data_IF_825766136048
#
_entry.id   IF_825766136048
#
_cell.length_a   1.000
_cell.length_b   1.000
_cell.length_c   1.000
_cell.angle_alpha   90.00
_cell.angle_beta   90.00
_cell.angle_gamma   90.00
#
_symmetry.space_group_name_H-M   'P 1'
#
loop_
_entity.id
_entity.type
_entity.pdbx_description
1 polymer ?
#
# COMPACT_ATOMS: atom_id res chain seq x y z
N UNK A 1 23.99 -4.53 17.89
CA UNK A 1 22.64 -3.88 18.62
C UNK A 1 21.32 -3.51 17.34
N UNK A 2 20.04 -3.95 17.40
CA UNK A 2 18.76 -3.43 16.79
C UNK A 2 18.61 -1.70 17.28
N UNK A 3 18.09 -0.88 15.71
CA UNK A 3 17.22 0.62 16.73
C UNK A 3 16.35 -0.23 17.82
N UNK A 4 16.27 0.39 19.12
CA UNK A 4 14.71 0.58 19.60
C UNK A 4 13.61 1.02 18.79
N UNK A 5 12.57 0.59 18.32
CA UNK A 5 11.17 0.52 18.19
C UNK A 5 11.01 -0.12 16.49
N UNK A 6 11.96 -0.40 15.87
CA UNK A 6 12.20 -1.53 14.87
C UNK A 6 12.25 -3.16 15.02
N UNK A 7 12.94 -3.48 15.90
CA UNK A 7 12.86 -5.11 16.20
C UNK A 7 11.79 -5.55 16.41
N UNK A 8 11.64 -6.61 15.54
CA UNK A 8 10.76 -7.50 15.77
C UNK A 8 10.84 -8.26 16.85
N UNK A 9 9.56 -8.35 17.17
CA UNK A 9 9.25 -9.53 19.09
C UNK A 9 10.37 -10.59 18.77
N UNK A 10 9.99 -11.40 17.78
CA UNK A 10 11.46 -12.77 18.10
C UNK A 10 13.06 -12.46 17.92
N UNK A 11 12.87 -11.49 17.21
CA UNK A 11 14.55 -10.87 17.28
C UNK A 11 14.86 -10.59 18.86
N UNK A 12 13.77 -9.24 19.48
CA UNK A 12 14.17 -9.02 20.44
C UNK A 12 14.20 -9.79 21.64
N UNK A 13 13.51 -11.08 21.79
CA UNK A 13 13.55 -12.56 22.32
C UNK A 13 14.72 -13.24 22.04
N UNK A 14 14.79 -13.83 21.14
CA UNK A 14 16.18 -14.74 21.08
C UNK A 14 17.30 -14.04 20.21
N UNK A 15 17.32 -13.24 19.80
CA UNK A 15 18.51 -12.30 18.65
C UNK A 15 18.85 -12.52 17.77
N UNK A 16 17.76 -13.55 17.08
CA UNK A 16 18.06 -14.48 16.19
C UNK A 16 17.66 -13.47 14.93
N UNK A 17 18.64 -12.78 13.98
CA UNK A 17 18.82 -12.21 12.87
C UNK A 17 17.93 -12.80 11.50
N UNK A 18 16.60 -12.97 11.20
CA UNK A 18 16.06 -13.46 10.09
C UNK A 18 15.34 -12.58 8.85
N UNK A 19 15.24 -13.16 7.88
CA UNK A 19 14.92 -12.50 6.39
C UNK A 19 13.50 -12.00 6.78
N UNK A 20 12.24 -12.34 7.76
CA UNK A 20 11.22 -12.27 8.47
C UNK A 20 11.81 -10.96 9.49
N UNK A 21 12.74 -11.03 10.16
CA UNK A 21 12.93 -10.21 11.04
C UNK A 21 13.30 -8.58 10.23
N UNK A 22 13.39 -8.82 9.38
CA UNK A 22 13.92 -7.79 8.13
C UNK A 22 12.57 -7.16 7.91
N UNK A 23 11.66 -8.42 7.11
CA UNK A 23 10.26 -7.70 6.95
C UNK A 23 9.29 -7.00 7.97
N UNK A 24 9.76 -7.04 9.16
CA UNK A 24 8.85 -6.61 10.35
C UNK A 24 9.32 -5.37 10.19
N UNK A 25 10.53 -5.06 10.59
CA UNK A 25 11.68 -4.33 10.46
C UNK A 25 11.13 -2.78 9.17
N UNK A 26 10.99 -3.39 8.08
CA UNK A 26 10.48 -2.48 6.90
C UNK A 26 9.21 -2.18 7.31
N UNK A 27 8.34 -3.25 7.75
CA UNK A 27 6.93 -2.89 7.72
C UNK A 27 6.75 -1.70 9.02
N UNK A 28 7.85 -1.70 9.60
CA UNK A 28 7.64 -0.20 10.08
C UNK A 28 8.21 1.09 10.23
N UNK A 29 9.41 1.21 9.31
CA UNK A 29 9.55 1.71 8.45
C UNK A 29 8.78 2.61 7.15
N UNK A 30 7.70 1.54 6.64
CA UNK A 30 6.38 1.66 5.48
C UNK A 30 5.09 2.11 6.47
N UNK A 31 4.82 1.85 7.71
CA UNK A 31 4.16 2.42 8.95
C UNK A 31 4.26 4.15 9.39
N UNK A 32 5.42 4.07 9.40
CA UNK A 32 6.26 5.64 9.39
C UNK A 32 5.85 7.03 8.55
N UNK A 33 6.05 5.95 7.43
CA UNK A 33 6.08 7.25 6.20
C UNK A 33 4.72 7.19 5.91
N UNK A 34 3.28 5.81 5.91
CA UNK A 34 2.06 6.61 5.67
C UNK A 34 1.84 7.84 6.54
N UNK A 35 2.12 7.37 8.07
CA UNK A 35 1.74 8.20 9.27
C UNK A 35 2.15 9.36 9.41
N UNK A 36 3.67 9.88 8.81
CA UNK A 36 4.13 11.12 9.41
C UNK A 36 4.72 11.17 10.39
N UNK A 37 5.01 9.52 11.50
CA UNK A 37 5.29 9.76 12.53
C UNK A 37 6.17 8.83 13.04
N UNK A 38 7.34 9.13 13.80
CA UNK A 38 8.41 8.19 13.87
C UNK A 38 8.26 6.84 14.71
N UNK A 39 8.92 6.11 14.64
CA UNK A 39 8.60 4.85 15.05
C UNK A 39 8.34 4.93 16.98
N UNK A 40 9.58 5.35 17.10
CA UNK A 40 9.74 6.11 18.82
C UNK A 40 9.41 7.65 18.74
N UNK A 41 8.58 8.00 19.61
CA UNK A 41 8.02 9.31 19.75
C UNK A 41 8.39 9.56 21.61
N UNK A 42 9.12 10.06 21.40
CA UNK A 42 10.41 10.37 22.89
C UNK A 42 9.20 11.47 23.44
N UNK A 43 9.06 12.16 23.03
CA UNK A 43 7.86 12.93 23.61
C UNK A 43 6.66 12.81 24.06
N UNK A 44 6.47 11.72 24.55
CA UNK A 44 5.26 10.87 24.61
C UNK A 44 5.37 10.24 25.56
N UNK A 45 4.14 9.85 26.84
CA UNK A 45 4.44 8.82 27.71
C UNK A 45 4.70 7.94 27.74
N UNK A 46 5.03 6.99 28.37
CA UNK A 46 6.03 5.78 28.53
C UNK A 46 4.63 4.82 28.12
N UNK A 47 5.01 4.01 27.19
CA UNK A 47 4.42 2.55 27.20
C UNK A 47 3.36 3.24 25.70
N UNK A 48 3.46 4.57 25.48
CA UNK A 48 2.56 5.39 24.51
C UNK A 48 3.77 5.73 23.56
N UNK A 49 4.85 5.42 23.48
CA UNK A 49 5.99 5.72 22.54
C UNK A 49 6.31 4.94 21.25
N UNK A 50 5.84 3.77 21.43
CA UNK A 50 5.70 3.10 19.97
C UNK A 50 4.89 2.81 19.02
N UNK A 51 5.02 3.34 17.98
CA UNK A 51 4.52 3.70 17.02
C UNK A 51 2.95 2.58 16.45
N UNK A 52 3.50 1.11 16.43
CA UNK A 52 3.54 -0.16 16.32
C UNK A 52 1.68 0.02 17.15
N UNK A 53 2.70 -0.18 18.51
CA UNK A 53 1.12 -0.18 19.84
C UNK A 53 0.09 0.58 19.68
N UNK A 54 0.71 1.84 19.10
CA UNK A 54 -0.53 2.77 18.61
C UNK A 54 -1.04 2.69 17.73
N UNK A 55 -0.92 1.76 16.57
CA UNK A 55 -1.66 1.30 15.25
C UNK A 55 -2.01 0.71 15.19
N UNK A 56 -2.03 -0.52 16.10
CA UNK A 56 -2.83 -1.66 16.52
C UNK A 56 -4.17 -1.76 16.57
N UNK A 57 -4.73 -0.92 17.35
CA UNK A 57 -6.05 -0.94 17.63
C UNK A 57 -6.46 -0.39 16.19
N UNK A 58 -5.96 0.86 15.50
CA UNK A 58 -6.92 1.53 14.57
C UNK A 58 -6.51 -0.03 13.25
N UNK A 59 -5.70 -0.65 13.48
CA UNK A 59 -5.66 -1.76 12.40
C UNK A 59 -7.02 -2.60 12.18
N UNK A 60 -7.69 -2.83 13.35
CA UNK A 60 -9.10 -3.54 13.53
C UNK A 60 -10.33 -2.62 13.07
N UNK A 61 -10.22 -1.35 12.72
CA UNK A 61 -11.31 -1.11 12.13
C UNK A 61 -10.63 0.12 10.78
N UNK A 62 -11.59 -0.46 10.12
CA UNK A 62 -11.14 0.34 8.28
C UNK A 62 -11.56 1.71 8.12
N UNK A 63 -12.69 1.91 9.15
CA UNK A 63 -13.77 3.46 9.43
C UNK A 63 -12.17 4.38 9.56
N UNK A 64 -10.97 3.60 10.99
CA UNK A 64 -10.14 4.43 11.20
C UNK A 64 -8.83 4.75 10.49
N UNK A 65 -8.76 4.10 9.61
CA UNK A 65 -7.53 4.25 8.47
C UNK A 65 -6.86 5.81 8.03
N UNK A 66 -8.24 6.72 7.93
CA UNK A 66 -7.57 7.92 7.62
C UNK A 66 -7.06 8.57 8.84
N UNK A 67 -7.27 7.98 9.71
CA UNK A 67 -6.45 8.74 11.23
C UNK A 67 -5.45 8.48 11.08
N UNK A 68 -5.14 7.20 10.90
CA UNK A 68 -3.48 7.10 10.35
C UNK A 68 -2.40 7.67 8.81
N UNK A 69 -3.31 7.58 7.99
CA UNK A 69 -2.85 8.85 7.15
C UNK A 69 -1.87 10.09 7.74
N UNK A 70 -1.11 10.52 7.47
CA UNK A 70 -0.10 11.51 7.70
C UNK A 70 -1.03 13.11 7.51
N UNK A 71 -1.40 13.51 8.64
CA UNK A 71 -1.93 14.86 8.97
C UNK A 71 -1.32 16.00 7.84
N UNK A 72 -0.16 15.95 7.03
CA UNK A 72 0.57 16.72 6.22
C UNK A 72 -0.49 16.60 4.88
N UNK A 73 -0.05 15.39 4.74
CA UNK A 73 -1.10 14.83 3.30
C UNK A 73 -2.51 16.15 3.08
N UNK A 74 -2.76 16.18 4.18
CA UNK A 74 -4.26 16.70 4.42
C UNK A 74 -5.44 15.91 3.44
N UNK A 75 -5.28 15.01 3.48
CA UNK A 75 -6.43 14.47 2.37
C UNK A 75 -6.20 13.93 0.87
N UNK A 76 -5.15 14.34 0.12
CA UNK A 76 -4.74 14.47 -1.07
C UNK A 76 -3.73 13.11 -1.17
N UNK A 77 -4.70 12.04 -1.38
CA UNK A 77 -3.91 10.61 -1.23
C UNK A 77 -5.36 9.90 -1.67
N UNK A 78 -5.52 8.55 -2.66
CA UNK A 78 -6.50 8.14 -2.81
C UNK A 78 -6.95 6.86 -1.80
N UNK A 79 -7.75 6.88 -1.18
CA UNK A 79 -8.89 5.95 0.09
C UNK A 79 -8.02 4.51 -0.53
N UNK A 80 -8.17 3.86 -1.33
CA UNK A 80 -8.00 2.82 -1.52
C UNK A 80 -6.27 2.43 -1.84
N UNK A 81 -5.65 3.26 -2.14
CA UNK A 81 -4.66 2.51 -1.87
C UNK A 81 -3.99 2.85 -0.84
N UNK A 82 -4.21 4.00 0.15
CA UNK A 82 -3.73 3.77 1.56
C UNK A 82 -4.71 3.08 2.29
N UNK A 83 -5.96 1.71 2.02
CA UNK A 83 -5.89 0.81 2.57
C UNK A 83 -5.25 -0.33 2.08
N UNK A 84 -4.98 -0.55 1.37
CA UNK A 84 -3.91 -1.54 0.56
C UNK A 84 -2.68 -1.35 0.75
N UNK A 85 -2.03 -0.19 1.12
CA UNK A 85 -0.70 0.12 1.79
C UNK A 85 -0.77 0.15 3.50
N UNK A 86 -2.42 0.43 3.64
CA UNK A 86 -2.14 -0.01 5.66
C UNK A 86 -2.21 -1.36 6.03
N UNK A 87 -2.98 -2.13 4.75
CA UNK A 87 -3.11 -3.31 4.62
C UNK A 87 -1.81 -4.68 4.12
N UNK A 88 -0.61 -4.13 3.79
CA UNK A 88 0.52 -4.38 3.32
C UNK A 88 1.58 -4.53 4.71
N UNK A 89 1.26 -2.82 5.14
CA UNK A 89 2.02 -2.51 6.30
C UNK A 89 1.22 -3.73 7.45
N UNK A 90 0.20 -3.90 7.55
CA UNK A 90 -0.06 -4.57 8.64
C UNK A 90 0.21 -5.97 9.05
N UNK A 91 0.54 -6.73 7.38
CA UNK A 91 0.98 -8.26 7.30
C UNK A 91 2.28 -8.05 8.03
N UNK A 92 2.81 -6.82 7.27
CA UNK A 92 4.59 -6.96 8.12
C UNK A 92 4.80 -6.79 9.33
N UNK A 93 3.77 -6.14 10.20
CA UNK A 93 4.33 -6.03 11.89
C UNK A 93 3.44 -6.74 12.74
N UNK A 94 3.48 -8.39 11.62
CA UNK A 94 2.54 -9.25 12.55
C UNK A 94 3.62 -10.02 13.84
N UNK A 95 2.86 -10.16 14.77
CA UNK A 95 4.02 -10.62 15.98
C UNK A 95 4.03 -12.11 15.65
N UNK A 96 3.65 -12.98 15.11
CA UNK A 96 4.28 -14.27 14.24
C UNK A 96 4.93 -13.89 12.87
N UNK A 97 6.20 -14.25 13.07
CA UNK A 97 7.10 -14.59 11.77
C UNK A 97 6.48 -15.38 10.84
N UNK A 98 5.82 -16.04 10.96
CA UNK A 98 5.35 -17.17 9.93
C UNK A 98 4.15 -16.39 9.21
N UNK A 99 3.91 -15.67 9.88
CA UNK A 99 1.67 -14.79 9.14
C UNK A 99 2.57 -13.98 8.22
N UNK A 100 3.93 -12.93 8.42
CA UNK A 100 4.10 -12.04 7.65
C UNK A 100 5.02 -12.40 5.84
N UNK A 101 4.68 -11.43 4.92
CA UNK A 101 4.62 -12.10 3.61
C UNK A 101 6.11 -12.23 3.09
N UNK A 102 6.61 -12.87 2.15
CA UNK A 102 7.72 -12.99 1.62
C UNK A 102 7.90 -11.39 1.08
N UNK A 103 9.35 -10.83 1.53
CA UNK A 103 9.96 -9.38 0.87
C UNK A 103 9.30 -9.42 -0.94
N UNK A 104 9.43 -10.54 -1.69
CA UNK A 104 8.98 -10.57 -2.61
C UNK A 104 7.50 -10.16 -3.22
N UNK A 105 6.59 -10.72 -3.06
CA UNK A 105 5.13 -10.18 -2.40
C UNK A 105 4.80 -8.83 -1.98
N UNK A 106 5.45 -8.17 -0.82
CA UNK A 106 5.41 -7.00 -0.74
C UNK A 106 6.00 -6.20 -1.38
N UNK A 107 7.13 -6.34 -2.08
CA UNK A 107 7.36 -5.29 -4.04
C UNK A 107 6.51 -5.44 -4.65
N UNK A 108 6.09 -6.37 -4.63
CA UNK A 108 4.94 -6.84 -5.70
C UNK A 108 3.80 -5.61 -6.01
N UNK A 109 3.23 -6.19 -4.33
CA UNK A 109 1.88 -5.46 -3.93
C UNK A 109 2.15 -3.25 -3.99
N UNK A 110 3.54 -3.24 -3.77
CA UNK A 110 3.52 -1.84 -3.52
C UNK A 110 4.15 -1.42 -4.68
N UNK A 111 4.74 -2.12 -5.93
CA UNK A 111 4.68 -1.66 -7.16
C UNK A 111 3.62 -1.96 -7.82
N UNK A 112 1.87 -2.81 -7.52
CA UNK A 112 1.02 -2.23 -8.30
C UNK A 112 0.44 -1.08 -7.52
N UNK A 113 0.48 -0.57 -6.42
CA UNK A 113 0.11 0.68 -5.63
C UNK A 113 1.06 1.28 -6.47
N UNK A 114 2.27 1.39 -6.55
CA UNK A 114 3.03 2.85 -7.29
C UNK A 114 2.83 2.94 -8.39
N UNK A 115 2.02 2.02 -9.08
CA UNK A 115 1.42 1.93 -10.36
C UNK A 115 0.46 2.52 -10.65
N UNK A 116 -1.06 2.82 -9.88
CA UNK A 116 -1.77 2.97 -10.09
C UNK A 116 -1.75 4.85 -10.00
N UNK A 117 -2.28 5.19 -11.33
CA UNK A 117 -2.56 6.52 -11.30
C UNK A 117 -3.10 7.55 -10.12
N UNK A 118 -2.80 8.42 -9.31
CA UNK A 118 -3.56 9.28 -8.26
C UNK A 118 -4.37 10.27 -9.33
N UNK A 119 -5.29 10.36 -10.16
CA UNK A 119 -5.68 11.38 -10.13
C UNK A 119 -6.79 12.29 -9.36
N UNK A 120 -6.55 13.54 -8.45
CA UNK A 120 -7.16 14.34 -7.68
C UNK A 120 -8.35 14.57 -8.04
N UNK A 121 -8.58 14.62 -9.47
CA UNK A 121 -10.37 14.97 -10.06
C UNK A 121 -11.02 13.73 -10.33
N UNK A 122 -10.41 12.23 -9.69
CA UNK A 122 -11.40 11.51 -9.41
C UNK A 122 -11.88 11.16 -8.52
N UNK A 123 -13.71 11.41 -8.81
CA UNK A 123 -14.32 11.49 -7.10
C UNK A 123 -14.23 9.95 -7.16
N UNK A 124 -13.67 9.49 -5.60
CA UNK A 124 -13.79 8.23 -4.61
C UNK A 124 -15.25 7.83 -5.35
N UNK A 125 -15.81 7.77 -6.27
CA UNK A 125 -17.45 6.71 -6.93
C UNK A 125 -17.41 5.32 -7.01
N UNK A 126 -17.49 4.24 -6.42
CA UNK A 126 -17.63 3.05 -6.51
C UNK A 126 -18.83 2.72 -7.83
N UNK A 127 -17.85 2.69 -9.08
CA UNK A 127 -18.01 2.34 -10.21
C UNK A 127 -19.11 0.85 -9.24
N UNK A 128 -19.77 0.61 -9.12
CA UNK A 128 -20.51 -0.87 -9.45
C UNK A 128 -21.41 -0.44 -11.10
N UNK A 129 -20.97 -0.90 -11.58
CA UNK A 129 -21.18 -1.27 -12.96
C UNK A 129 -22.83 -1.54 -13.50
N UNK A 130 -23.41 -1.00 -12.94
CA UNK A 130 -25.04 -1.73 -13.46
C UNK A 130 -25.91 -0.55 -14.45
N UNK A 131 -26.01 -0.79 -15.38
CA UNK A 131 -26.55 0.20 -16.42
C UNK A 131 -27.65 -0.99 -17.09
N UNK A 132 -28.91 -0.93 -16.36
CA UNK A 132 -29.79 -2.09 -17.24
C UNK A 132 -30.12 -0.58 -18.11
N UNK A 133 -30.71 -1.34 -19.09
CA UNK A 133 -31.73 -0.81 -20.11
C UNK A 133 -31.62 -0.10 -21.08
N UNK A 134 -32.26 -0.46 -22.31
CA UNK A 134 -33.01 0.19 -23.41
C UNK A 134 -33.34 -0.83 -24.45
N UNK A 135 -34.47 -0.93 -24.14
CA UNK A 135 -35.86 -1.71 -25.27
C UNK A 135 -35.76 -1.07 -26.03
N UNK A 136 -35.68 -1.64 -27.40
CA UNK A 136 -36.65 -1.08 -28.51
C UNK A 136 -37.11 -2.27 -29.15
N UNK A 137 -37.92 -2.44 -29.74
CA UNK A 137 -38.39 -3.70 -30.96
C UNK A 137 -38.10 -3.35 -32.34
N UNK A 138 -37.71 -4.71 -33.27
CA UNK A 138 -38.56 -4.89 -34.29
C UNK A 138 -38.40 -6.15 -35.01
N UNK A 139 -39.05 -6.92 -34.74
CA UNK A 139 -39.88 -8.27 -35.40
C UNK A 139 -39.14 -9.22 -36.57
N UNK A 140 -39.68 -10.34 -36.96
CA UNK A 140 -39.66 -11.43 -37.89
C UNK A 140 -37.91 -11.76 -38.67
N UNK A 141 -38.14 -13.50 -38.06
CA UNK A 141 -39.16 -13.77 -38.91
C UNK A 141 -39.40 -15.61 -38.40
N UNK A 142 -40.21 -16.37 -38.20
CA UNK A 142 -40.78 -17.68 -38.22
C UNK A 142 -39.40 -18.96 -38.76
N UNK A 143 -39.08 -19.85 -37.70
CA UNK A 143 -39.08 -21.05 -38.27
C UNK A 143 -39.01 -22.41 -36.71
N UNK A 144 -39.64 -22.68 -36.47
CA UNK A 144 -40.27 -24.26 -35.97
C UNK A 144 -39.16 -24.63 -34.46
N UNK A 145 -39.90 -25.21 -33.61
CA UNK A 145 -39.62 -26.31 -32.64
C UNK A 145 -39.29 -26.70 -31.38
N UNK A 146 -40.68 -26.95 -30.54
CA UNK A 146 -40.80 -27.42 -29.38
C UNK A 146 -39.70 -28.44 -29.05
N UNK A 147 -39.61 -28.11 -27.46
CA UNK A 147 -39.94 -29.37 -26.78
C UNK A 147 -39.90 -28.80 -25.02
N UNK A 148 -39.95 -29.52 -24.21
CA UNK A 148 -40.37 -29.08 -22.79
C UNK A 148 -39.26 -29.59 -21.61
N UNK A 149 -39.11 -28.34 -20.78
CA UNK A 149 -38.65 -28.83 -19.31
C UNK A 149 -37.80 -29.49 -18.97
N UNK A 150 -36.70 -28.49 -17.62
CA UNK A 150 -37.21 -29.00 -17.06
C UNK A 150 -35.93 -27.21 -15.85
N UNK A 151 -36.38 -27.92 -14.70
CA UNK A 151 -35.55 -26.59 -13.32
C UNK A 151 -34.77 -27.13 -13.15
N UNK A 152 -33.86 -26.75 -12.38
CA UNK A 152 -32.90 -26.71 -11.48
C UNK A 152 -31.59 -26.14 -11.69
N UNK A 153 -31.55 -25.01 -10.48
CA UNK A 153 -30.10 -24.46 -10.02
C UNK A 153 -28.85 -24.72 -9.59
N UNK A 154 -27.67 -23.86 -10.07
CA UNK A 154 -26.55 -24.26 -9.30
C UNK A 154 -25.41 -23.61 -10.21
N UNK A 155 -24.83 -22.78 -9.55
CA UNK A 155 -23.40 -22.26 -9.47
C UNK A 155 -22.21 -22.17 -10.61
N UNK A 156 -22.18 -21.15 -11.55
CA UNK A 156 -20.90 -20.29 -11.80
C UNK A 156 -19.82 -19.91 -11.12
N UNK A 157 -19.33 -20.86 -11.10
CA UNK A 157 -17.59 -21.09 -10.76
C UNK A 157 -16.82 -20.32 -11.64
N UNK A 158 -16.17 -19.27 -11.74
CA UNK A 158 -14.90 -18.76 -12.75
C UNK A 158 -13.94 -19.54 -12.07
N UNK A 159 -13.45 -20.72 -12.99
CA UNK A 159 -12.60 -21.01 -13.51
C UNK A 159 -11.76 -19.85 -14.40
N UNK A 160 -10.14 -20.03 -13.51
CA UNK A 160 -9.10 -19.17 -14.14
C UNK A 160 -8.30 -20.00 -15.08
N UNK A 161 -8.62 -20.28 -16.54
CA UNK A 161 -7.69 -20.78 -17.52
C UNK A 161 -6.65 -19.73 -17.85
N UNK A 162 -5.45 -19.87 -17.21
CA UNK A 162 -4.49 -19.14 -18.06
C UNK A 162 -3.64 -20.24 -19.47
N UNK A 163 -4.29 -19.09 -20.20
CA UNK A 163 -3.98 -19.43 -21.69
C UNK A 163 -3.03 -17.84 -22.71
N UNK A 164 -1.77 -18.13 -22.73
CA UNK A 164 -1.09 -16.95 -23.18
C UNK A 164 -1.36 -16.85 -24.49
N UNK A 165 -1.47 -15.72 -24.93
CA UNK A 165 -1.49 -14.66 -25.95
C UNK A 165 -0.59 -14.05 -25.90
N UNK A 166 0.51 -14.38 -26.67
CA UNK A 166 1.99 -13.09 -26.90
C UNK A 166 0.61 -12.23 -27.87
N UNK A 167 1.01 -11.14 -27.95
CA UNK A 167 0.57 -9.87 -28.67
C UNK A 167 1.71 -9.20 -28.92
N UNK A 168 1.86 -8.70 -29.85
CA UNK A 168 2.63 -7.85 -30.71
C UNK A 168 2.72 -6.28 -29.91
N UNK A 169 4.27 -5.90 -29.25
CA UNK A 169 4.54 -4.81 -28.62
C UNK A 169 4.18 -4.12 -29.47
N UNK A 170 3.08 -3.24 -29.18
CA UNK A 170 2.82 -1.81 -29.88
C UNK A 170 3.57 -0.71 -29.86
N UNK A 171 4.30 0.09 -30.36
CA UNK A 171 5.47 0.59 -30.30
C UNK A 171 4.61 1.86 -29.43
N UNK A 172 3.44 2.25 -29.42
CA UNK A 172 3.09 2.79 -27.84
C UNK A 172 3.05 2.70 -26.38
N UNK A 173 3.24 1.49 -26.25
CA UNK A 173 3.57 0.80 -25.16
C UNK A 173 4.56 0.55 -24.81
N UNK A 174 5.45 0.14 -25.60
CA UNK A 174 7.47 0.06 -25.22
C UNK A 174 7.58 1.95 -24.77
N UNK A 175 7.23 2.88 -25.94
CA UNK A 175 7.12 4.28 -25.02
C UNK A 175 6.41 4.33 -23.66
N UNK A 176 5.32 4.13 -23.25
CA UNK A 176 4.66 4.35 -21.76
C UNK A 176 5.36 3.41 -21.04
N UNK A 177 6.09 2.29 -21.46
CA UNK A 177 7.16 1.54 -20.43
C UNK A 177 8.27 2.43 -20.42
N UNK A 178 8.83 2.53 -21.14
CA UNK A 178 10.02 3.61 -21.05
C UNK A 178 10.50 5.22 -20.40
N UNK A 179 8.93 5.58 -20.80
CA UNK A 179 8.34 7.12 -19.51
C UNK A 179 8.18 6.47 -17.83
N UNK A 180 7.85 5.29 -18.12
CA UNK A 180 7.63 4.93 -16.41
C UNK A 180 8.82 4.59 -15.60
N UNK A 181 9.76 3.93 -16.89
CA UNK A 181 10.51 3.76 -15.79
C UNK A 181 11.74 5.10 -15.49
N UNK A 182 11.68 5.91 -16.21
CA UNK A 182 12.22 6.97 -16.20
C UNK A 182 11.78 8.22 -14.84
N UNK A 183 10.29 8.42 -14.62
CA UNK A 183 9.60 8.69 -13.55
C UNK A 183 9.84 8.17 -11.96
N UNK A 184 10.31 6.61 -12.53
CA UNK A 184 10.74 5.81 -11.47
C UNK A 184 11.79 6.77 -11.06
N UNK A 185 12.89 6.56 -11.92
CA UNK A 185 14.29 6.81 -11.21
C UNK A 185 14.25 8.18 -11.23
N UNK A 186 13.51 9.30 -11.57
CA UNK A 186 13.15 10.39 -11.09
C UNK A 186 12.74 10.36 -9.47
N UNK A 187 11.60 9.41 -9.43
CA UNK A 187 11.18 9.33 -8.16
C UNK A 187 12.05 8.86 -6.99
N UNK A 188 12.99 7.76 -7.15
CA UNK A 188 13.97 7.26 -6.72
C UNK A 188 15.24 8.47 -6.30
N UNK A 189 15.75 9.14 -7.41
CA UNK A 189 16.27 10.21 -7.03
C UNK A 189 15.95 11.48 -5.88
N UNK A 190 14.49 11.35 -5.97
CA UNK A 190 13.79 12.71 -5.70
C UNK A 190 13.69 12.12 -3.67
N UNK A 191 13.34 10.80 -3.88
CA UNK A 191 13.59 10.40 -3.00
C UNK A 191 14.82 9.93 -1.37
N UNK A 192 15.73 9.84 -2.72
CA UNK A 192 17.19 10.33 -2.16
C UNK A 192 17.56 11.67 -1.77
N UNK A 193 17.20 12.46 -2.51
CA UNK A 193 17.42 13.56 -1.82
C UNK A 193 16.74 14.33 -0.89
N UNK A 194 15.85 13.94 -0.72
CA UNK A 194 15.12 14.06 0.58
C UNK A 194 15.08 13.27 1.87
N UNK A 195 16.23 12.25 1.61
CA UNK A 195 16.61 11.73 2.62
C UNK A 195 17.78 12.34 3.26
N UNK A 196 18.91 12.65 2.07
CA UNK A 196 19.80 13.48 2.39
C UNK A 196 19.47 14.93 3.14
N UNK A 197 18.46 15.43 2.44
CA UNK A 197 18.41 16.99 2.92
C UNK A 197 17.33 16.58 4.34
N UNK A 198 17.15 15.77 4.52
CA UNK A 198 16.29 15.34 5.98
C UNK A 198 17.78 15.14 7.04
N UNK A 199 18.47 14.13 6.49
CA UNK A 199 19.45 13.88 7.44
C UNK A 199 20.60 15.07 7.70
N UNK A 200 20.87 15.71 6.53
CA UNK A 200 21.30 17.22 6.72
C UNK A 200 21.30 18.38 7.98
N UNK A 201 19.23 17.98 7.59
CA UNK A 201 18.32 19.32 8.85
C UNK A 201 18.59 18.66 10.14
N UNK A 202 18.78 17.44 10.35
CA UNK A 202 19.05 16.97 11.73
C UNK A 202 20.27 17.15 12.50
N UNK A 203 21.53 16.78 11.39
CA UNK A 203 22.96 17.37 11.30
C UNK A 203 22.98 18.79 12.18
N UNK A 204 22.57 19.67 11.47
CA UNK A 204 21.97 21.04 11.73
C UNK A 204 21.40 20.99 12.95
N UNK A 205 20.19 20.67 13.51
CA UNK A 205 19.79 21.19 14.38
C UNK A 205 20.44 20.12 15.66
N UNK A 206 21.27 19.44 15.64
CA UNK A 206 22.16 18.96 16.87
C UNK A 206 23.82 19.75 16.51
N UNK A 207 24.11 20.52 15.43
CA UNK A 207 25.31 21.34 16.32
C UNK A 207 24.37 23.21 16.41
N UNK A 208 23.26 23.40 16.23
CA UNK A 208 22.64 24.95 16.74
C UNK A 208 22.13 24.82 18.11
N UNK A 209 22.53 23.70 18.64
CA UNK A 209 22.31 23.39 20.06
C UNK A 209 23.31 24.12 20.89
N UNK A 210 24.52 24.48 20.71
CA UNK A 210 25.54 24.73 21.33
C UNK A 210 26.52 26.49 21.51
N UNK A 211 25.31 27.10 20.64
CA UNK A 211 26.02 28.41 20.84
C UNK A 211 25.12 29.78 21.18
N UNK A 212 24.56 29.01 22.06
CA UNK A 212 23.36 30.04 22.67
C UNK A 212 23.34 29.83 24.04
N UNK A 213 24.53 30.35 24.97
CA UNK A 213 24.94 30.93 26.06
C UNK A 213 26.15 31.77 26.05
N UNK A 214 26.06 32.99 25.75
CA UNK A 214 27.00 34.15 25.97
C UNK A 214 26.75 35.26 25.73
N UNK A 215 25.71 36.22 26.57
CA UNK A 215 25.25 37.38 26.42
C UNK A 215 24.59 38.20 27.45
#
# INVERSE_FOLDING_TARGET
MGTYGYCAPEYAMTGQLTVKSDVYSFGVVFLELITGRKAIDSTRPHGEQNLVTRARPLFNDRRKFSKLADPLLQGWYPMRGLYQALAVASMCIQEQAATRPLIGDVVTALSYLANQGYDPNTPSGNRHRGSGEKEEKRNRDERGGRILKNEESGGSGRRWDFEGSEKEDSPRETARMLNRDLDRERAVAEAKMWGENWREKRRQTEQGSFDGNNG
#
